data_IF_320176505426
#
_entry.id   IF_320176505426
#
_cell.length_a   1.000
_cell.length_b   1.000
_cell.length_c   1.000
_cell.angle_alpha   90.00
_cell.angle_beta   90.00
_cell.angle_gamma   90.00
#
_symmetry.space_group_name_H-M   'P 1'
#
loop_
_entity.id
_entity.type
_entity.pdbx_description
1 polymer ?
#
# COMPACT_ATOMS: atom_id res chain seq x y z
N UNK A 1 -13.28 1.76 6.97
CA UNK A 1 -12.13 1.51 6.47
C UNK A 1 -10.86 2.29 6.38
N UNK A 2 -9.71 1.63 6.26
CA UNK A 2 -8.42 2.86 6.62
C UNK A 2 -7.74 3.03 5.56
N UNK A 3 -7.64 4.12 4.90
CA UNK A 3 -6.70 4.93 3.99
C UNK A 3 -5.21 4.42 4.05
N UNK A 4 -4.53 4.00 2.82
CA UNK A 4 -3.46 3.45 2.77
C UNK A 4 -2.34 5.21 2.75
N UNK A 5 -1.68 4.75 3.65
CA UNK A 5 -0.61 5.91 4.09
C UNK A 5 0.50 5.82 3.75
N UNK A 6 1.06 4.32 3.79
CA UNK A 6 2.46 4.09 3.58
C UNK A 6 2.65 3.15 2.34
N UNK A 7 4.14 3.15 1.75
CA UNK A 7 4.58 2.27 0.56
C UNK A 7 6.14 2.01 0.87
N UNK A 8 6.37 1.00 0.51
CA UNK A 8 7.74 0.84 0.81
C UNK A 8 8.20 0.48 -1.11
N UNK A 9 9.65 0.74 -1.12
CA UNK A 9 10.39 0.91 -2.75
C UNK A 9 11.22 -0.05 -2.57
N UNK A 10 11.05 -1.33 -3.38
CA UNK A 10 12.48 -2.21 -3.92
C UNK A 10 13.22 -1.66 -4.60
N UNK A 11 14.70 -1.24 -4.38
CA UNK A 11 15.26 -0.41 -5.42
C UNK A 11 15.64 -1.70 -6.33
N UNK A 12 16.23 -2.87 -5.56
CA UNK A 12 16.81 -4.09 -6.30
C UNK A 12 15.93 -4.43 -7.17
N UNK A 13 14.19 -4.39 -7.28
CA UNK A 13 13.74 -5.02 -8.21
C UNK A 13 12.86 -4.10 -8.72
N UNK A 14 12.93 -2.72 -8.50
CA UNK A 14 12.22 -1.92 -9.04
C UNK A 14 10.82 -1.75 -8.82
N UNK A 15 10.19 -2.41 -7.73
CA UNK A 15 9.16 -2.49 -7.18
C UNK A 15 8.76 -1.76 -5.93
N UNK A 16 7.32 -1.12 -6.17
CA UNK A 16 6.31 -0.39 -5.10
C UNK A 16 5.77 -1.42 -4.71
N UNK A 17 5.26 -1.64 -3.26
CA UNK A 17 4.32 -1.61 -2.60
C UNK A 17 3.74 -1.09 -1.98
N UNK A 18 2.42 -1.09 -1.68
CA UNK A 18 1.86 -0.39 -0.38
C UNK A 18 1.22 -1.38 0.65
N UNK A 19 1.37 -0.53 1.64
CA UNK A 19 1.16 -1.29 3.07
C UNK A 19 -0.10 -1.14 3.93
N UNK A 20 -0.47 -2.25 3.97
CA UNK A 20 -1.74 -2.38 4.91
C UNK A 20 -1.40 -1.23 6.24
N UNK A 21 -2.34 -0.55 6.34
CA UNK A 21 -1.91 0.57 7.46
C UNK A 21 -2.86 0.11 8.80
N UNK A 22 -2.90 -1.10 9.27
CA UNK A 22 -3.09 -2.02 10.16
C UNK A 22 -2.67 -3.26 11.06
N UNK A 23 -1.65 -3.74 9.71
CA UNK A 23 -0.84 -4.83 10.13
C UNK A 23 0.55 -4.52 9.87
N UNK A 24 0.66 -3.77 8.73
CA UNK A 24 2.09 -3.20 8.08
C UNK A 24 2.04 -4.32 7.17
N UNK A 25 2.04 -5.17 6.74
CA UNK A 25 2.59 -5.76 5.85
C UNK A 25 2.07 -5.54 4.43
N UNK A 26 3.24 -5.64 3.34
CA UNK A 26 3.25 -5.01 1.83
C UNK A 26 1.84 -6.10 1.54
N UNK A 27 1.42 -5.16 0.39
CA UNK A 27 -0.02 -5.61 0.00
C UNK A 27 0.17 -6.05 -1.19
N UNK A 28 0.54 -6.87 -1.95
CA UNK A 28 0.65 -7.65 -3.14
C UNK A 28 -0.16 -7.30 -4.39
N UNK A 29 -1.18 -7.42 -4.16
CA UNK A 29 -2.35 -6.35 -5.35
C UNK A 29 -2.72 -5.21 -4.89
N UNK A 30 -2.59 -3.91 -5.65
CA UNK A 30 -3.17 -2.81 -5.72
C UNK A 30 -4.83 -3.04 -5.60
N UNK A 31 -5.35 -2.09 -4.68
CA UNK A 31 -7.16 -1.48 -5.39
C UNK A 31 -7.84 -3.20 -4.96
N UNK A 32 -7.18 -3.52 -3.37
CA UNK A 32 -8.03 -4.68 -3.12
C UNK A 32 -9.03 -4.47 -1.98
N UNK A 33 -10.05 -4.56 -1.80
CA UNK A 33 -10.97 -4.18 -0.76
C UNK A 33 -10.39 -4.47 0.56
N UNK A 34 -10.00 -5.47 0.84
CA UNK A 34 -9.64 -5.72 2.30
C UNK A 34 -8.15 -6.06 1.95
N UNK A 35 -7.10 -6.18 3.03
CA UNK A 35 -5.96 -6.55 3.46
C UNK A 35 -6.19 -7.90 3.64
N UNK A 36 -5.72 -8.83 2.94
CA UNK A 36 -5.70 -10.37 3.17
C UNK A 36 -4.69 -11.20 3.95
N UNK A 37 -4.34 -10.23 5.11
CA UNK A 37 -3.60 -10.85 5.81
C UNK A 37 -4.62 -10.26 7.02
N UNK A 38 -5.03 -9.46 7.44
CA UNK A 38 -5.81 -8.92 8.55
C UNK A 38 -7.45 -8.43 7.81
N UNK A 39 -7.09 -8.81 6.80
CA UNK A 39 -9.24 -8.21 6.46
C UNK A 39 -9.40 -7.06 6.84
N UNK A 40 -8.68 -6.18 7.49
CA UNK A 40 -8.89 -4.92 7.18
C UNK A 40 -9.44 -3.83 5.98
N UNK A 41 -10.70 -3.08 5.64
CA UNK A 41 -11.38 -2.83 4.44
C UNK A 41 -10.37 -1.21 4.31
N UNK A 42 -10.01 -1.46 2.96
CA UNK A 42 -9.04 -0.09 2.57
C UNK A 42 -9.20 1.19 1.74
N UNK A 43 -9.01 1.87 1.58
CA UNK A 43 -9.13 2.67 1.36
C UNK A 43 -8.29 3.17 0.15
N UNK A 44 -8.28 2.97 -1.23
CA UNK A 44 -7.06 3.80 -2.38
C UNK A 44 -7.00 4.97 -2.46
N UNK A 45 -7.76 5.90 -2.02
CA UNK A 45 -7.93 6.90 -2.12
C UNK A 45 -6.84 7.91 -2.26
N UNK A 46 -6.15 8.90 -3.00
CA UNK A 46 -5.13 9.45 -3.56
C UNK A 46 -3.88 8.50 -2.81
N UNK A 47 -4.30 7.31 -3.67
CA UNK A 47 -2.95 6.68 -3.82
C UNK A 47 -1.93 6.88 -4.65
N UNK A 48 -2.05 7.65 -6.46
CA UNK A 48 -1.07 8.48 -6.98
C UNK A 48 -0.15 9.29 -5.68
N UNK A 49 -0.61 10.04 -5.48
CA UNK A 49 -0.01 11.21 -4.56
C UNK A 49 1.10 10.50 -3.33
N UNK A 50 0.70 9.51 -3.07
CA UNK A 50 1.35 8.63 -2.14
C UNK A 50 2.78 8.18 -2.61
N UNK A 51 2.39 7.28 -3.86
CA UNK A 51 3.32 6.93 -4.71
C UNK A 51 4.76 8.14 -5.33
N UNK A 52 3.98 9.64 -5.71
CA UNK A 52 4.75 10.39 -5.98
C UNK A 52 5.48 10.84 -4.78
N UNK A 53 5.12 10.98 -3.58
CA UNK A 53 5.76 11.58 -2.63
C UNK A 53 7.11 10.50 -2.54
N UNK A 54 6.93 8.55 -2.71
CA UNK A 54 8.15 7.86 -2.32
C UNK A 54 8.82 8.07 -3.63
N UNK A 55 9.04 8.43 -4.57
CA UNK A 55 9.72 8.29 -4.95
C UNK A 55 11.03 8.33 -5.42
N UNK A 56 11.69 6.81 -5.50
CA UNK A 56 12.51 6.56 -5.72
C UNK A 56 13.53 6.96 -4.58
#
# INVERSE_FOLDING_TARGET
>A
PMKIEQAIYISKANLMFSVCPRCHKAIEREYTNHCSSCGQKLLWQDIDILKSHINK
#
